data_IF_131341973525
#
_entry.id   IF_131341973525
#
_cell.length_a   1.000
_cell.length_b   1.000
_cell.length_c   1.000
_cell.angle_alpha   90.00
_cell.angle_beta   90.00
_cell.angle_gamma   90.00
#
_symmetry.space_group_name_H-M   'P 1'
#
loop_
_entity.id
_entity.type
_entity.pdbx_description
1 polymer ?
#
# COMPACT_ATOMS: atom_id res chain seq x y z
N UNK A 1 2.75 -18.47 -9.72
CA UNK A 1 1.81 -18.40 -8.59
C UNK A 1 1.43 -16.09 -8.62
N UNK A 2 0.50 -15.98 -7.91
CA UNK A 2 0.55 -14.68 -7.70
C UNK A 2 1.45 -14.01 -7.55
N UNK A 3 2.31 -14.52 -6.10
CA UNK A 3 3.36 -13.21 -5.81
C UNK A 3 4.48 -13.39 -7.21
N UNK A 4 4.92 -14.67 -7.96
CA UNK A 4 5.17 -14.30 -8.87
C UNK A 4 4.94 -13.39 -10.07
N UNK A 5 3.71 -13.45 -10.46
CA UNK A 5 3.85 -12.48 -11.32
C UNK A 5 3.53 -11.31 -11.03
N UNK A 6 3.10 -10.85 -10.06
CA UNK A 6 3.33 -9.38 -9.24
C UNK A 6 4.75 -8.87 -9.95
N UNK A 7 5.59 -9.71 -8.72
CA UNK A 7 7.50 -9.62 -8.71
C UNK A 7 7.55 -9.40 -10.06
N UNK A 8 7.36 -10.36 -11.23
CA UNK A 8 7.78 -10.39 -12.74
C UNK A 8 7.27 -8.86 -13.51
N UNK A 9 6.06 -8.38 -13.35
CA UNK A 9 5.33 -7.19 -13.74
C UNK A 9 6.03 -6.13 -13.51
N UNK A 10 6.13 -6.04 -12.24
CA UNK A 10 7.05 -4.58 -11.44
C UNK A 10 7.97 -4.43 -11.65
N UNK A 11 9.29 -5.87 -11.36
CA UNK A 11 10.33 -5.49 -11.88
C UNK A 11 10.73 -5.16 -13.62
N UNK A 12 9.54 -6.00 -14.02
CA UNK A 12 9.98 -5.42 -15.65
C UNK A 12 9.15 -3.74 -15.60
N UNK A 13 8.39 -3.22 -15.20
CA UNK A 13 7.94 -2.01 -15.06
C UNK A 13 8.86 -0.88 -14.22
N UNK A 14 9.85 -1.09 -13.62
CA UNK A 14 10.81 -0.49 -12.86
C UNK A 14 11.70 0.06 -13.78
N UNK A 15 11.55 -0.11 -14.85
CA UNK A 15 13.07 0.07 -15.97
C UNK A 15 12.08 1.17 -16.68
N UNK A 16 10.90 1.11 -16.60
CA UNK A 16 10.18 1.95 -17.71
C UNK A 16 9.93 3.73 -17.19
N UNK A 17 9.62 4.61 -17.70
CA UNK A 17 9.22 6.31 -17.18
C UNK A 17 8.29 6.42 -16.79
N UNK A 18 6.64 5.26 -16.72
CA UNK A 18 5.78 5.59 -16.50
C UNK A 18 5.40 5.47 -14.79
N UNK A 19 4.83 7.00 -14.57
CA UNK A 19 4.14 6.92 -13.80
C UNK A 19 3.23 5.87 -12.92
N UNK A 20 3.80 4.97 -11.74
CA UNK A 20 3.44 4.02 -11.34
C UNK A 20 2.01 4.61 -9.98
N UNK A 21 2.39 5.72 -9.07
CA UNK A 21 1.55 6.30 -8.27
C UNK A 21 -0.01 6.62 -9.10
N UNK A 22 -1.15 5.25 -8.69
CA UNK A 22 -2.20 5.86 -9.24
C UNK A 22 -3.21 6.69 -7.69
N UNK A 23 -2.27 6.79 -6.66
CA UNK A 23 -2.94 7.23 -5.38
C UNK A 23 -2.20 8.57 -4.33
N UNK A 24 -2.58 9.07 -4.28
CA UNK A 24 -2.53 10.37 -3.14
C UNK A 24 -2.57 10.41 -1.79
N UNK A 25 -2.18 9.24 -1.04
CA UNK A 25 -2.22 8.53 0.44
C UNK A 25 -1.47 9.56 0.97
N UNK A 26 -0.39 10.26 0.39
CA UNK A 26 0.84 10.98 1.28
C UNK A 26 0.03 12.10 1.56
N UNK A 27 -0.64 12.69 0.62
CA UNK A 27 -0.81 13.88 0.75
C UNK A 27 -2.30 14.20 1.68
N UNK A 28 -2.64 13.46 2.37
CA UNK A 28 -3.95 13.17 3.55
C UNK A 28 -2.78 12.52 4.68
N UNK A 29 -1.90 12.03 4.92
CA UNK A 29 -1.14 11.46 5.82
C UNK A 29 -0.91 12.11 7.14
N UNK A 30 -0.40 13.04 6.52
CA UNK A 30 0.13 14.38 8.06
C UNK A 30 1.37 13.56 8.31
N UNK A 31 2.45 13.06 8.19
CA UNK A 31 3.46 12.74 8.85
C UNK A 31 3.83 13.70 10.16
N UNK A 32 4.33 13.59 11.26
CA UNK A 32 4.25 14.13 12.13
C UNK A 32 6.13 14.14 12.43
N UNK A 33 6.71 15.14 12.95
CA UNK A 33 7.87 14.68 13.07
C UNK A 33 8.14 13.88 14.54
N UNK A 34 9.17 12.71 14.21
CA UNK A 34 9.70 11.83 15.12
C UNK A 34 8.87 10.76 15.01
N UNK A 35 7.85 10.51 13.77
CA UNK A 35 7.10 9.47 13.86
C UNK A 35 7.59 8.31 13.20
N UNK A 36 7.25 6.79 13.33
CA UNK A 36 8.18 6.06 12.77
C UNK A 36 6.65 5.51 11.33
N UNK A 37 7.12 5.64 10.46
CA UNK A 37 6.16 5.65 9.31
C UNK A 37 6.75 4.40 8.64
N UNK A 38 5.33 3.60 7.46
CA UNK A 38 5.54 2.31 6.56
C UNK A 38 4.84 3.02 5.46
N UNK A 39 5.08 2.57 4.37
CA UNK A 39 5.02 2.40 2.47
C UNK A 39 4.93 0.92 2.57
N UNK A 40 3.29 0.82 2.57
CA UNK A 40 3.48 -0.65 2.17
C UNK A 40 2.67 -0.27 0.19
N UNK A 41 3.49 -1.47 -0.35
CA UNK A 41 3.78 -1.39 -1.79
C UNK A 41 5.01 -0.32 -2.48
N UNK A 42 5.78 0.39 -1.83
CA UNK A 42 7.02 1.53 -1.46
C UNK A 42 7.57 1.47 -3.20
N UNK A 43 7.37 0.98 -4.36
CA UNK A 43 7.81 0.68 -5.62
C UNK A 43 9.13 1.16 -5.60
N UNK A 44 9.37 2.33 -6.04
CA UNK A 44 10.35 3.24 -6.39
C UNK A 44 11.45 4.02 -4.99
N UNK A 45 10.32 3.80 -4.29
CA UNK A 45 10.77 5.09 -2.93
C UNK A 45 10.32 5.73 -2.97
N UNK A 46 9.31 6.77 -3.75
CA UNK A 46 9.01 8.44 -3.95
C UNK A 46 8.75 8.76 -2.81
N UNK A 47 7.92 7.89 -2.36
CA UNK A 47 6.75 8.44 -0.61
C UNK A 47 7.61 7.92 -0.03
N UNK A 48 8.86 7.09 0.10
CA UNK A 48 9.73 6.67 1.71
C UNK A 48 10.41 7.98 1.61
N UNK A 49 10.85 8.69 0.49
CA UNK A 49 11.85 9.46 0.35
C UNK A 49 11.29 10.84 1.42
N UNK A 50 9.78 11.37 0.36
CA UNK A 50 8.71 12.43 1.20
C UNK A 50 8.82 12.12 2.67
N UNK A 51 7.99 11.15 2.77
CA UNK A 51 8.21 10.45 4.24
C UNK A 51 9.24 10.87 5.13
N UNK A 52 10.66 10.21 5.05
CA UNK A 52 11.61 10.59 5.76
C UNK A 52 12.05 11.94 5.53
N UNK A 53 11.61 12.95 4.76
CA UNK A 53 11.89 14.19 5.38
C UNK A 53 11.16 14.69 5.66
N UNK A 54 9.91 14.58 5.89
CA UNK A 54 8.84 15.33 6.71
C UNK A 54 9.03 14.70 8.02
N UNK A 55 9.19 13.30 8.75
CA UNK A 55 9.53 13.06 9.85
C UNK A 55 10.98 13.61 10.23
N UNK A 56 11.52 14.02 9.59
CA UNK A 56 12.55 14.47 9.52
C UNK A 56 14.00 13.20 10.92
N UNK A 57 14.77 13.84 10.96
CA UNK A 57 16.26 13.03 11.56
C UNK A 57 15.66 12.13 12.87
N UNK A 58 14.75 12.31 13.20
CA UNK A 58 14.41 11.96 14.88
C UNK A 58 13.21 10.52 14.38
N UNK A 59 12.70 10.98 13.22
CA UNK A 59 11.69 9.79 12.46
C UNK A 59 12.63 8.42 11.88
N UNK A 60 11.62 7.75 11.86
CA UNK A 60 12.29 6.55 10.40
C UNK A 60 11.32 6.26 9.50
N UNK A 61 11.35 5.79 8.43
CA UNK A 61 10.58 5.19 7.10
C UNK A 61 10.64 3.56 7.09
N UNK A 62 9.87 2.78 7.00
CA UNK A 62 9.98 1.15 6.25
C UNK A 62 9.13 1.59 4.99
N UNK A 63 9.88 1.51 3.84
CA UNK A 63 9.61 0.69 2.48
C UNK A 63 9.75 -0.69 2.41
N UNK A 64 8.00 -1.41 2.05
CA UNK A 64 8.03 -2.66 1.68
C UNK A 64 7.67 -2.74 0.45
N UNK A 65 7.96 -3.89 -0.17
CA UNK A 65 7.78 -4.59 -1.35
C UNK A 65 8.09 -5.82 -1.94
N UNK A 66 7.69 -6.40 -2.61
CA UNK A 66 7.86 -7.82 -2.92
C UNK A 66 8.88 -7.43 -4.32
N UNK A 67 8.78 -6.95 -5.06
CA UNK A 67 9.82 -6.71 -6.33
C UNK A 67 10.76 -6.28 -6.01
N UNK A 68 11.50 -7.11 -6.66
CA UNK A 68 13.34 -7.22 -6.70
C UNK A 68 13.94 -5.98 -7.40
N UNK A 69 13.30 -5.78 -8.27
CA UNK A 69 13.69 -4.31 -9.07
C UNK A 69 12.66 -3.15 -8.94
N UNK A 70 11.80 -3.22 -8.14
CA UNK A 70 11.56 -1.97 -7.56
C UNK A 70 12.43 -2.11 -6.18
N UNK A 71 12.51 -2.70 -5.19
CA UNK A 71 13.65 -2.82 -4.56
C UNK A 71 14.93 -2.01 -4.66
N UNK A 72 15.59 -2.24 -5.78
CA UNK A 72 16.61 -2.21 -6.41
C UNK A 72 16.56 -0.35 -6.75
N UNK A 73 15.66 -0.24 -7.11
CA UNK A 73 15.56 1.15 -7.19
C UNK A 73 15.30 1.96 -6.22
N UNK A 74 14.54 1.75 -5.59
CA UNK A 74 13.83 2.62 -4.09
C UNK A 74 15.55 2.79 -3.17
N UNK A 75 16.14 1.16 -3.29
CA UNK A 75 17.60 2.01 -2.54
C UNK A 75 18.80 2.31 -3.17
N UNK A 76 18.55 2.19 -4.65
CA UNK A 76 19.46 3.66 -5.14
C UNK A 76 19.17 4.68 -5.00
N UNK A 77 17.68 5.48 -4.89
CA UNK A 77 17.13 6.72 -4.98
C UNK A 77 17.09 6.79 -3.49
N UNK A 78 17.27 6.02 -2.30
CA UNK A 78 17.96 6.15 -0.87
C UNK A 78 19.12 6.88 -0.93
N UNK A 79 20.34 6.07 -1.39
CA UNK A 79 21.51 6.58 -1.82
C UNK A 79 21.83 7.87 -2.80
N UNK A 80 21.01 7.85 -3.40
CA UNK A 80 21.22 9.27 -4.62
C UNK A 80 20.98 10.40 -3.48
N UNK A 81 19.63 10.31 -2.96
CA UNK A 81 19.34 11.49 -2.00
C UNK A 81 19.80 11.49 -0.44
N UNK A 82 20.37 10.40 -0.45
CA UNK A 82 21.71 10.39 0.98
C UNK A 82 20.27 10.63 1.85
N UNK A 83 19.65 10.08 1.90
CA UNK A 83 18.65 9.67 3.11
C UNK A 83 18.95 8.32 3.79
N UNK A 84 18.94 8.62 4.93
CA UNK A 84 19.93 7.77 6.40
C UNK A 84 18.54 7.41 7.57
N UNK A 85 17.17 7.87 7.25
CA UNK A 85 16.39 7.54 8.39
C UNK A 85 15.11 6.81 7.30
N UNK A 86 15.59 5.96 6.60
CA UNK A 86 14.74 4.90 5.81
C UNK A 86 15.37 3.72 5.51
N UNK A 87 14.66 2.68 5.62
CA UNK A 87 15.03 1.59 5.30
C UNK A 87 13.56 0.83 3.87
N UNK A 88 14.24 -0.64 2.84
CA UNK A 88 13.37 -0.72 2.16
C UNK A 88 13.37 -2.28 2.81
N UNK A 89 12.00 -2.88 2.83
CA UNK A 89 12.71 -4.23 2.95
C UNK A 89 11.79 -5.40 2.15
N UNK A 90 11.74 -6.13 1.68
CA UNK A 90 11.71 -6.89 1.06
C UNK A 90 10.29 -8.23 1.88
N UNK A 91 9.48 -8.01 1.70
CA UNK A 91 8.13 -8.47 2.38
C UNK A 91 7.14 -9.02 1.72
N UNK A 92 5.91 -9.47 2.04
CA UNK A 92 4.56 -10.09 1.75
C UNK A 92 3.97 -9.38 3.06
N UNK A 93 2.39 -8.62 2.30
CA UNK A 93 1.82 -8.08 3.02
C UNK A 93 1.40 -8.61 4.56
N UNK A 94 0.94 -9.69 3.94
CA UNK A 94 0.22 -10.38 4.94
C UNK A 94 1.29 -10.89 5.57
N UNK A 95 2.82 -10.94 5.82
CA UNK A 95 3.50 -10.64 6.93
C UNK A 95 4.58 -9.84 6.71
N UNK A 96 4.53 -9.11 7.60
CA UNK A 96 5.07 -7.45 7.99
C UNK A 96 6.36 -8.13 8.88
N UNK A 97 7.54 -7.76 8.74
CA UNK A 97 8.45 -8.04 9.52
C UNK A 97 9.15 -6.84 10.46
N UNK A 98 8.14 -5.88 11.32
CA UNK A 98 8.23 -5.32 12.06
C UNK A 98 7.15 -5.85 13.32
N UNK A 99 7.88 -5.27 14.67
CA UNK A 99 7.45 -5.73 15.78
C UNK A 99 6.21 -4.88 16.14
N UNK A 100 5.05 -5.64 16.94
CA UNK A 100 4.05 -5.35 17.13
C UNK A 100 3.95 -3.27 17.69
N UNK A 101 2.82 -2.43 17.84
CA UNK A 101 2.77 -1.62 18.64
C UNK A 101 3.99 -0.79 17.70
N UNK A 102 4.37 -0.49 16.69
CA UNK A 102 6.11 0.40 16.41
C UNK A 102 5.80 1.21 16.01
N UNK A 103 4.83 0.67 14.84
CA UNK A 103 4.34 2.36 14.13
C UNK A 103 3.23 2.96 13.74
N UNK A 104 3.60 4.51 13.78
CA UNK A 104 2.67 5.16 13.87
C UNK A 104 1.77 5.91 13.16
N UNK A 105 2.32 5.36 11.77
CA UNK A 105 1.38 6.13 10.37
C UNK A 105 1.76 4.88 9.42
N UNK A 106 0.82 4.47 8.35
CA UNK A 106 1.42 3.51 7.17
C UNK A 106 0.59 4.52 6.20
N UNK A 107 1.26 4.32 4.60
CA UNK A 107 0.24 4.78 3.25
C UNK A 107 0.59 3.21 2.94
N UNK A 108 -0.62 3.82 1.93
CA UNK A 108 -0.06 2.74 0.88
C UNK A 108 -1.17 3.20 -0.27
N UNK A 109 -0.27 2.73 -1.86
CA UNK A 109 -1.39 3.20 -2.71
C UNK A 109 -0.95 2.12 -3.92
N UNK A 110 -2.38 1.58 -4.34
CA UNK A 110 -2.64 0.75 -5.14
C UNK A 110 -2.37 -0.58 -4.78
N UNK A 111 -1.80 -0.95 -3.56
CA UNK A 111 -0.72 -2.20 -3.50
C UNK A 111 -1.81 -3.66 -2.50
N UNK A 112 -2.91 -3.17 -2.08
CA UNK A 112 -3.88 -4.03 -1.10
C UNK A 112 -4.28 -5.41 -1.82
N UNK A 113 -5.04 -4.79 -2.95
CA UNK A 113 -5.59 -5.30 -4.07
C UNK A 113 -4.36 -6.64 -4.91
N UNK A 114 -3.72 -6.79 -4.60
CA UNK A 114 -2.39 -7.69 -5.11
C UNK A 114 -2.20 -8.33 -3.96
N UNK A 115 -2.54 -8.64 -2.76
CA UNK A 115 -2.85 -9.82 -1.59
C UNK A 115 -3.68 -10.56 -1.80
N UNK A 116 -3.26 -12.09 -1.68
CA UNK A 116 -4.11 -13.11 -1.63
C UNK A 116 -4.97 -12.92 -0.59
N UNK A 117 -4.66 -12.82 0.73
CA UNK A 117 -5.14 -12.59 1.92
C UNK A 117 -5.68 -11.42 2.42
N UNK A 118 -6.46 -10.32 1.90
CA UNK A 118 -6.30 -8.89 2.31
C UNK A 118 -6.99 -8.68 3.98
N UNK A 119 -7.67 -9.72 4.62
CA UNK A 119 -7.93 -9.28 6.24
C UNK A 119 -6.93 -9.74 6.80
N UNK A 120 -5.67 -10.76 6.22
CA UNK A 120 -4.43 -10.80 6.45
C UNK A 120 -3.42 -9.76 6.93
N UNK A 121 -3.74 -8.75 5.25
CA UNK A 121 -2.99 -7.49 5.80
C UNK A 121 -3.30 -6.80 6.53
N UNK A 122 -4.88 -6.70 6.64
CA UNK A 122 -5.52 -5.85 7.78
C UNK A 122 -5.36 -5.95 9.13
N UNK A 123 -4.98 -7.62 9.30
CA UNK A 123 -4.37 -7.55 10.65
C UNK A 123 -3.45 -7.33 11.05
N UNK A 124 -2.15 -7.30 10.30
CA UNK A 124 -0.69 -7.07 10.22
C UNK A 124 -0.97 -5.38 10.55
N UNK A 125 -1.85 -4.84 9.36
CA UNK A 125 -1.56 -3.63 9.41
C UNK A 125 -2.00 -2.88 11.06
N UNK A 126 -2.61 -3.28 11.78
CA UNK A 126 -3.67 -3.35 13.04
C UNK A 126 -2.43 -3.77 14.05
N UNK A 127 -1.97 -4.73 13.69
CA UNK A 127 -0.67 -5.52 14.60
C UNK A 127 0.28 -4.13 14.84
N UNK A 128 1.18 -3.66 13.94
CA UNK A 128 2.18 -2.77 13.66
C UNK A 128 1.91 -1.76 14.65
N UNK A 129 0.65 -1.17 14.19
CA UNK A 129 0.28 -0.04 14.22
C UNK A 129 0.17 -0.01 16.17
N UNK A 130 0.94 1.37 16.61
CA UNK A 130 0.55 1.67 17.73
C UNK A 130 -0.73 2.28 18.09
N UNK A 131 -0.83 1.95 19.43
CA UNK A 131 -2.60 2.63 19.71
C UNK A 131 -2.61 4.31 19.32
N UNK A 132 -3.51 4.75 18.93
CA UNK A 132 -3.84 6.04 18.03
C UNK A 132 -3.15 6.18 16.64
N UNK A 133 -2.16 5.42 16.31
CA UNK A 133 -1.82 4.83 14.93
C UNK A 133 -2.75 5.58 14.01
N UNK A 134 -2.54 5.59 12.54
CA UNK A 134 -3.29 5.71 11.39
C UNK A 134 -2.96 4.91 10.23
N UNK A 135 -3.79 4.62 9.49
CA UNK A 135 -3.44 4.21 7.98
C UNK A 135 -3.93 5.00 7.47
N UNK A 136 -3.62 5.62 5.83
CA UNK A 136 -4.04 6.04 4.73
C UNK A 136 -3.78 5.36 3.32
N UNK A 137 -4.83 4.86 3.06
CA UNK A 137 -4.72 4.26 1.88
C UNK A 137 -5.44 4.82 0.34
N UNK A 138 -4.24 4.67 -0.31
CA UNK A 138 -5.13 5.04 -1.83
C UNK A 138 -5.41 4.02 -2.76
N UNK A 139 -6.75 3.33 -3.56
CA UNK A 139 -6.94 2.03 -3.66
C UNK A 139 -7.87 2.70 -4.56
N UNK A 140 -8.53 0.78 -4.97
CA UNK A 140 -9.48 0.57 -5.91
C UNK A 140 -10.12 0.04 -5.56
N UNK A 141 -11.66 -0.04 -5.79
CA UNK A 141 -13.28 -0.95 -5.00
C UNK A 141 -13.56 -1.35 -6.02
N UNK A 142 -13.93 -2.47 -6.74
CA UNK A 142 -15.06 -3.10 -7.30
C UNK A 142 -16.40 -2.55 -7.08
N UNK A 143 -17.04 -2.03 -8.22
CA UNK A 143 -18.34 -1.58 -7.98
C UNK A 143 -19.64 -2.91 -8.27
N UNK A 144 -18.86 -4.02 -8.34
CA UNK A 144 -19.61 -5.41 -8.17
C UNK A 144 -18.28 -6.45 -8.45
N UNK A 145 -19.01 -7.50 -7.36
CA UNK A 145 -17.75 -8.52 -7.54
C UNK A 145 -17.25 -8.87 -8.47
N UNK A 146 -15.90 -9.37 -8.32
CA UNK A 146 -15.24 -9.70 -9.61
C UNK A 146 -15.85 -11.29 -9.68
N UNK A 147 -15.38 -11.70 -11.01
CA UNK A 147 -15.86 -12.88 -11.34
C UNK A 147 -14.65 -13.65 -10.69
N UNK A 148 -14.27 -14.89 -10.20
CA UNK A 148 -13.80 -15.73 -9.57
C UNK A 148 -12.51 -16.42 -10.90
N UNK A 149 -13.03 -16.59 -12.22
CA UNK A 149 -12.12 -16.43 -13.05
C UNK A 149 -11.07 -15.70 -12.86
N UNK A 150 -11.52 -14.88 -12.65
CA UNK A 150 -10.21 -13.37 -13.12
C UNK A 150 -9.43 -13.34 -11.73
N UNK A 151 -9.96 -13.26 -10.16
CA UNK A 151 -9.85 -13.41 -9.27
C UNK A 151 -8.26 -14.59 -9.10
N UNK A 152 -8.84 -15.49 -9.61
CA UNK A 152 -7.65 -16.79 -9.81
C UNK A 152 -6.74 -16.56 -10.95
N UNK A 153 -6.83 -15.17 -11.58
CA UNK A 153 -5.79 -15.49 -12.83
C UNK A 153 -4.79 -14.31 -12.34
N UNK A 154 -3.53 -14.70 -11.94
CA UNK A 154 -2.48 -14.44 -11.38
C UNK A 154 -1.90 -12.81 -12.04
N UNK A 155 -1.96 -12.87 -13.89
CA UNK A 155 -1.64 -11.68 -14.63
C UNK A 155 -2.92 -10.88 -14.35
N UNK A 156 -4.21 -10.42 -14.00
CA UNK A 156 -5.03 -9.95 -13.71
C UNK A 156 -4.91 -9.22 -12.63
N UNK A 157 -4.24 -10.00 -11.69
CA UNK A 157 -4.68 -9.45 -10.32
C UNK A 157 -3.18 -8.96 -9.91
N UNK A 158 -2.19 -9.16 -10.92
CA UNK A 158 -0.96 -8.03 -11.26
C UNK A 158 -1.53 -6.60 -11.85
N UNK A 159 -2.30 -6.65 -12.56
CA UNK A 159 -2.95 -5.39 -13.06
C UNK A 159 -3.69 -4.55 -11.95
N UNK A 160 -4.03 -4.94 -10.65
CA UNK A 160 -4.53 -4.83 -9.63
C UNK A 160 -6.13 -5.26 -9.38
N UNK A 161 -6.96 -4.90 -10.99
CA UNK A 161 -7.96 -4.53 -10.50
C UNK A 161 -8.81 -5.92 -10.40
N UNK A 162 -8.33 -6.85 -11.01
CA UNK A 162 -9.09 -8.48 -10.85
C UNK A 162 -8.84 -8.71 -8.87
N UNK A 163 -7.50 -8.30 -8.38
CA UNK A 163 -7.88 -8.64 -7.03
C UNK A 163 -8.79 -7.47 -6.02
N UNK A 164 -9.56 -6.45 -6.86
CA UNK A 164 -9.91 -5.50 -6.21
C UNK A 164 -11.14 -6.64 -5.57
N UNK A 165 -12.02 -6.24 -4.08
CA UNK A 165 -13.25 -6.01 -3.74
C UNK A 165 -14.07 -4.94 -3.60
N UNK A 166 -15.56 -5.06 -3.35
CA UNK A 166 -16.91 -4.14 -3.19
C UNK A 166 -16.25 -3.50 -2.34
N UNK A 167 -16.57 -1.79 -2.34
CA UNK A 167 -16.77 -1.06 -1.16
C UNK A 167 -17.01 -1.56 0.45
N UNK A 168 -18.28 -2.22 0.11
CA UNK A 168 -18.81 -2.94 1.29
C UNK A 168 -18.04 -4.00 2.03
N UNK A 169 -17.65 -4.78 1.01
CA UNK A 169 -16.40 -5.82 1.87
C UNK A 169 -14.85 -5.16 1.90
N UNK A 170 -14.48 -4.10 2.01
CA UNK A 170 -13.63 -3.12 2.18
C UNK A 170 -13.69 -2.74 3.36
N UNK A 171 -14.43 -1.70 3.52
CA UNK A 171 -15.28 -1.65 5.01
C UNK A 171 -14.86 -2.37 6.13
N UNK A 172 -16.12 -3.36 5.41
CA UNK A 172 -16.28 -4.74 6.94
C UNK A 172 -14.77 -5.23 7.07
N UNK A 173 -13.93 -5.37 6.26
CA UNK A 173 -12.32 -5.58 6.67
C UNK A 173 -11.91 -5.35 7.65
N UNK A 174 -11.79 -3.73 7.22
CA UNK A 174 -11.31 -2.55 8.05
C UNK A 174 -11.56 -2.85 9.90
N UNK A 175 -13.45 -2.44 9.87
CA UNK A 175 -14.46 -2.51 11.00
C UNK A 175 -13.75 -4.25 11.91
N UNK A 176 -13.61 -5.32 10.93
CA UNK A 176 -13.14 -5.96 11.46
C UNK A 176 -11.79 -6.60 12.16
N UNK A 177 -10.99 -6.15 11.64
CA UNK A 177 -9.71 -5.89 11.94
C UNK A 177 -9.27 -4.93 13.05
N UNK A 178 -10.83 -4.06 13.29
CA UNK A 178 -10.48 -3.36 14.74
C UNK A 178 -10.41 -1.80 14.89
N UNK A 179 -10.29 -1.73 13.23
CA UNK A 179 -9.84 0.07 12.89
C UNK A 179 -11.66 0.71 13.24
N UNK A 180 -11.21 2.08 13.87
CA UNK A 180 -12.32 2.91 13.96
C UNK A 180 -11.47 4.13 13.14
N UNK A 181 -12.57 5.07 13.83
CA UNK A 181 -12.68 6.30 12.74
C UNK A 181 -12.47 6.70 11.51
N UNK A 182 -13.19 5.64 10.84
CA UNK A 182 -13.17 5.44 9.27
C UNK A 182 -13.54 6.66 8.44
N UNK A 183 -12.79 7.66 7.22
CA UNK A 183 -12.94 8.82 7.04
C UNK A 183 -12.19 8.20 5.72
N UNK A 184 -13.16 8.66 4.46
CA UNK A 184 -12.96 8.56 2.85
C UNK A 184 -12.51 10.21 2.63
N UNK A 185 -11.88 10.63 2.35
CA UNK A 185 -11.21 11.74 1.40
C UNK A 185 -11.50 12.19 0.51
N UNK A 186 -11.46 11.11 -0.31
CA UNK A 186 -11.39 11.58 -2.18
C UNK A 186 -12.26 9.64 -2.51
N UNK A 187 -13.15 10.44 -3.53
CA UNK A 187 -13.84 8.52 -4.07
C UNK A 187 -14.53 9.65 -5.27
N UNK A 188 -13.86 8.56 -6.53
CA UNK A 188 -13.85 9.06 -7.80
C UNK A 188 -15.58 8.54 -8.05
N UNK A 189 -16.24 9.01 -9.24
CA UNK A 189 -16.96 7.74 -9.99
C UNK A 189 -16.33 6.87 -10.17
N UNK A 190 -17.25 5.71 -10.76
CA UNK A 190 -17.05 4.84 -11.41
C UNK A 190 -16.16 4.46 -13.25
N UNK A 191 -15.27 3.76 -13.45
CA UNK A 191 -14.42 3.70 -14.82
C UNK A 191 -14.55 2.20 -15.03
N UNK A 192 -14.22 2.17 -16.16
CA UNK A 192 -13.59 0.98 -16.69
C UNK A 192 -12.36 0.61 -16.56
N UNK A 193 -11.80 -0.49 -15.67
CA UNK A 193 -10.18 -1.06 -15.91
C UNK A 193 -10.41 -2.65 -15.80
N UNK A 194 -9.89 -2.87 -17.09
CA UNK A 194 -9.96 -4.45 -17.29
C UNK A 194 -10.60 -5.25 -18.06
N UNK A 195 -11.32 -6.07 -17.28
CA UNK A 195 -13.27 -6.46 -17.25
C UNK A 195 -13.97 -6.34 -16.45
N UNK A 196 -13.64 -5.42 -15.39
CA UNK A 196 -14.38 -4.95 -14.46
C UNK A 196 -15.10 -2.85 -14.35
N UNK A 197 -15.77 -2.52 -13.52
CA UNK A 197 -16.07 -1.46 -13.44
C UNK A 197 -15.55 -0.83 -11.94
N UNK A 198 -14.49 -0.05 -11.80
CA UNK A 198 -13.82 -0.07 -10.47
C UNK A 198 -14.10 1.75 -9.95
N UNK A 199 -14.03 1.85 -8.74
CA UNK A 199 -13.76 3.50 -8.56
C UNK A 199 -12.50 3.50 -7.43
N UNK A 200 -11.91 4.55 -7.10
CA UNK A 200 -11.07 4.64 -6.18
C UNK A 200 -11.52 5.58 -5.58
N UNK A 201 -10.34 5.83 -4.19
CA UNK A 201 -10.71 6.45 -2.92
C UNK A 201 -9.57 6.45 -2.55
N UNK A 202 -9.54 7.56 -1.52
CA UNK A 202 -8.78 7.68 -0.11
C UNK A 202 -9.14 7.21 0.95
N UNK A 203 -8.47 6.79 1.50
CA UNK A 203 -9.24 5.98 2.88
C UNK A 203 -8.72 6.19 3.83
N UNK A 204 -8.90 6.36 5.34
CA UNK A 204 -7.82 6.50 6.59
C UNK A 204 -8.75 5.64 7.77
N UNK A 205 -7.92 4.97 8.56
CA UNK A 205 -8.82 4.65 10.04
C UNK A 205 -7.94 5.06 11.08
N UNK A 206 -8.09 4.62 12.16
CA UNK A 206 -7.30 4.88 13.64
C UNK A 206 -7.57 3.38 14.08
N UNK A 207 -6.08 2.68 15.08
CA UNK A 207 -6.27 1.85 16.00
C UNK A 207 -6.60 2.41 17.41
#
# INVERSE_FOLDING_TARGET
MITEAINERYTSMSETSCCLSCGGAINHAKPQSGETCVDLGSGRGNDVIRLAEEVGENGFVFGIDISEGMIAKANAALEKFEVQNAKILKAELESLPLRNDSVNLIISNCTINHASDKPAVWNEVYRILKSGGRFVVSDIYAVQPIAEKYRNDPAAVAECWAGSVTRAEYLTMLEKAGFNDIKIFEESGPYAKGQAEVASFTISGRK
#
